data_IF_047088287000
#
_entry.id   IF_047088287000
#
_cell.length_a   1.000
_cell.length_b   1.000
_cell.length_c   1.000
_cell.angle_alpha   90.00
_cell.angle_beta   90.00
_cell.angle_gamma   90.00
#
_symmetry.space_group_name_H-M   'P 1'
#
loop_
_entity.id
_entity.type
_entity.pdbx_description
1 polymer ?
#
# COMPACT_ATOMS: atom_id res chain seq x y z
N UNK A 1 2.76 -3.69 -13.42
CA UNK A 1 2.58 -3.98 -11.99
C UNK A 1 1.56 -4.96 -11.56
N UNK A 2 1.77 -6.22 -11.31
CA UNK A 2 0.79 -6.80 -10.88
C UNK A 2 0.55 -6.73 -8.90
N UNK A 3 -1.04 -6.81 -8.51
CA UNK A 3 -0.89 -6.36 -7.30
C UNK A 3 -1.60 -7.78 -6.51
N UNK A 4 -0.86 -7.60 -5.18
CA UNK A 4 -0.72 -8.44 -3.99
C UNK A 4 -1.66 -7.79 -2.90
N UNK A 5 -2.49 -8.49 -2.30
CA UNK A 5 -3.47 -8.30 -0.95
C UNK A 5 -2.55 -8.66 0.48
N UNK A 6 -1.88 -8.22 1.07
CA UNK A 6 -1.21 -8.45 1.57
C UNK A 6 -2.07 -9.03 3.66
N UNK A 7 -3.06 -8.75 3.30
CA UNK A 7 -4.17 -8.90 4.51
C UNK A 7 -4.08 -11.04 4.54
N UNK A 8 -3.80 -11.37 2.93
CA UNK A 8 -3.82 -12.73 2.76
C UNK A 8 -2.30 -13.41 3.33
N UNK A 9 -2.74 -14.15 4.12
CA UNK A 9 -1.62 -14.94 4.70
C UNK A 9 -0.51 -16.26 3.99
N UNK A 10 -1.10 -16.22 2.63
CA UNK A 10 -0.30 -17.10 1.48
C UNK A 10 0.51 -15.99 0.55
N UNK A 11 0.42 -14.52 0.80
CA UNK A 11 1.09 -13.93 -0.27
C UNK A 11 2.19 -13.91 -0.13
N UNK A 12 3.12 -13.75 0.77
CA UNK A 12 4.60 -14.47 0.46
C UNK A 12 5.26 -15.30 0.56
N UNK A 13 4.64 -16.62 0.52
CA UNK A 13 4.57 -17.60 -0.38
C UNK A 13 4.95 -17.30 -1.95
N UNK A 14 3.43 -17.09 -2.57
CA UNK A 14 3.56 -16.75 -4.05
C UNK A 14 4.56 -15.61 -4.55
N UNK A 15 4.51 -14.54 -3.57
CA UNK A 15 5.22 -13.48 -3.77
C UNK A 15 6.99 -14.36 -4.19
N UNK A 16 7.34 -15.10 -3.62
CA UNK A 16 8.94 -15.58 -3.71
C UNK A 16 8.57 -16.56 -4.88
N UNK A 17 7.38 -17.85 -5.13
CA UNK A 17 7.10 -18.64 -6.09
C UNK A 17 7.11 -17.42 -7.41
N UNK A 18 6.69 -16.88 -6.99
CA UNK A 18 6.76 -15.21 -8.29
C UNK A 18 8.33 -15.22 -9.11
N UNK A 19 8.83 -14.78 -7.89
CA UNK A 19 10.35 -14.51 -8.09
C UNK A 19 11.23 -15.39 -9.05
N UNK A 20 11.18 -16.47 -7.88
CA UNK A 20 11.92 -17.59 -8.65
C UNK A 20 11.66 -17.62 -9.55
N UNK A 21 10.24 -17.78 -10.21
CA UNK A 21 9.65 -17.99 -11.98
C UNK A 21 10.61 -16.89 -12.73
N UNK A 22 10.54 -15.77 -12.05
CA UNK A 22 11.33 -14.50 -12.77
C UNK A 22 12.57 -14.78 -12.95
N UNK A 23 13.11 -15.37 -12.28
CA UNK A 23 14.62 -15.31 -12.15
C UNK A 23 14.96 -17.01 -13.02
N UNK A 24 14.59 -17.93 -13.66
CA UNK A 24 14.34 -18.89 -14.32
C UNK A 24 14.26 -18.86 -15.35
N UNK A 25 13.01 -17.24 -15.86
CA UNK A 25 12.69 -16.86 -17.11
C UNK A 25 13.22 -15.76 -17.28
N UNK A 26 14.47 -15.14 -16.70
CA UNK A 26 15.12 -13.93 -16.73
C UNK A 26 14.18 -12.50 -17.51
N UNK A 27 13.13 -12.30 -16.40
CA UNK A 27 11.91 -10.95 -16.50
C UNK A 27 12.39 -10.29 -15.46
N UNK A 28 12.03 -9.20 -15.43
CA UNK A 28 11.52 -8.31 -14.39
C UNK A 28 10.22 -8.31 -14.00
N UNK A 29 10.04 -8.40 -12.56
CA UNK A 29 8.70 -8.07 -11.86
C UNK A 29 8.52 -6.68 -11.43
N UNK A 30 7.42 -5.94 -11.52
CA UNK A 30 7.02 -5.28 -10.67
C UNK A 30 5.53 -5.67 -9.72
N UNK A 31 5.26 -5.05 -8.52
CA UNK A 31 4.64 -5.86 -7.58
C UNK A 31 4.04 -4.06 -7.03
N UNK A 32 2.54 -4.27 -6.90
CA UNK A 32 1.93 -3.36 -6.25
C UNK A 32 1.64 -4.00 -4.87
N UNK A 33 2.25 -3.30 -3.93
CA UNK A 33 1.82 -4.29 -2.57
C UNK A 33 0.87 -3.06 -2.05
N UNK A 34 -0.47 -3.96 -1.79
CA UNK A 34 -1.88 -3.19 -0.57
C UNK A 34 -1.79 -4.42 0.55
N UNK A 35 -2.34 -3.49 1.26
CA UNK A 35 -3.03 -4.05 2.24
C UNK A 35 -4.10 -4.93 2.37
N UNK A 36 -5.04 -4.75 1.69
CA UNK A 36 -5.98 -5.09 1.13
C UNK A 36 -7.26 -4.76 1.40
N UNK A 37 -8.66 -4.89 0.80
CA UNK A 37 -9.98 -4.16 0.88
C UNK A 37 -11.40 -4.96 0.98
N UNK A 38 -11.05 -6.12 0.90
CA UNK A 38 -11.75 -7.33 0.98
C UNK A 38 -11.88 -8.06 2.07
N UNK A 39 -11.35 -7.70 3.42
CA UNK A 39 -10.88 -8.86 4.65
C UNK A 39 -12.28 -8.95 5.09
N UNK A 40 -13.25 -8.41 4.99
CA UNK A 40 -14.89 -8.99 5.78
C UNK A 40 -15.62 -10.13 4.82
N UNK A 41 -15.84 -9.52 2.90
CA UNK A 41 -16.32 -10.39 2.29
C UNK A 41 -15.80 -12.09 2.47
N UNK A 42 -13.89 -11.93 2.24
CA UNK A 42 -13.47 -12.94 2.42
C UNK A 42 -13.32 -14.16 3.45
N UNK A 43 -13.73 -13.17 4.85
CA UNK A 43 -13.90 -14.02 5.86
C UNK A 43 -15.25 -14.46 5.52
N UNK A 44 -16.20 -14.09 5.71
CA UNK A 44 -17.93 -14.41 5.27
C UNK A 44 -17.75 -15.42 4.08
N UNK A 45 -17.03 -15.46 2.97
CA UNK A 45 -16.94 -16.64 1.79
C UNK A 45 -16.32 -17.45 2.28
N UNK A 46 -15.52 -17.69 3.40
CA UNK A 46 -15.22 -18.66 3.72
C UNK A 46 -15.73 -19.73 4.86
N UNK A 47 -16.33 -18.86 5.64
CA UNK A 47 -17.21 -19.62 6.21
C UNK A 47 -18.42 -20.24 5.55
N UNK A 48 -19.25 -19.55 4.71
CA UNK A 48 -20.19 -20.00 4.20
C UNK A 48 -19.92 -20.98 3.09
N UNK A 49 -18.69 -20.88 3.02
CA UNK A 49 -18.28 -22.17 1.74
C UNK A 49 -17.36 -23.50 2.58
N UNK A 50 -17.16 -22.86 3.96
CA UNK A 50 -16.69 -24.32 4.76
C UNK A 50 -15.01 -24.50 4.86
N UNK A 51 -14.18 -23.68 4.53
CA UNK A 51 -12.75 -23.30 4.00
C UNK A 51 -12.01 -22.82 4.80
N UNK A 52 -11.15 -23.16 5.31
CA UNK A 52 -10.13 -21.90 6.25
C UNK A 52 -9.61 -20.51 5.72
N UNK A 53 -10.25 -19.62 6.60
CA UNK A 53 -10.38 -18.33 6.00
C UNK A 53 -8.56 -18.12 5.32
N UNK A 54 -8.55 -17.57 4.15
CA UNK A 54 -6.99 -17.07 4.02
C UNK A 54 -6.69 -15.65 4.21
N UNK A 55 -7.71 -15.43 5.10
CA UNK A 55 -7.36 -13.91 6.19
C UNK A 55 -5.92 -13.93 7.23
N UNK A 56 -5.23 -13.05 6.95
CA UNK A 56 -4.61 -12.98 8.52
C UNK A 56 -5.24 -12.75 9.67
N UNK A 57 -4.82 -13.76 10.75
CA UNK A 57 -5.61 -13.51 12.47
C UNK A 57 -6.12 -12.02 12.45
N UNK A 58 -5.43 -11.34 12.47
CA UNK A 58 -5.48 -9.68 12.52
C UNK A 58 -4.56 -8.73 12.38
N UNK A 59 -5.10 -7.11 12.60
CA UNK A 59 -4.11 -6.18 11.65
C UNK A 59 -2.24 -5.87 11.44
N UNK A 60 -2.08 -6.41 12.86
CA UNK A 60 -0.52 -6.54 13.23
C UNK A 60 -0.25 -7.68 11.98
N UNK A 61 -1.03 -8.91 12.07
CA UNK A 61 -0.29 -9.68 11.34
C UNK A 61 -0.26 -9.33 10.18
N UNK A 62 -1.28 -8.79 9.51
CA UNK A 62 -1.53 -7.64 7.74
C UNK A 62 -0.53 -6.86 7.64
N UNK A 63 -0.30 -6.16 8.45
CA UNK A 63 1.28 -4.86 8.56
C UNK A 63 2.54 -5.27 8.53
N UNK A 64 2.92 -6.56 9.13
CA UNK A 64 3.68 -7.35 9.59
C UNK A 64 4.39 -8.00 8.18
N UNK A 65 3.13 -8.57 7.66
CA UNK A 65 3.38 -9.56 6.34
C UNK A 65 3.49 -8.44 4.79
N UNK A 66 2.66 -7.17 4.91
CA UNK A 66 2.67 -6.25 4.21
C UNK A 66 4.79 -5.88 4.08
N UNK A 67 5.09 -5.15 5.83
CA UNK A 67 6.47 -4.88 5.76
C UNK A 67 7.33 -5.60 5.31
N UNK A 68 7.02 -6.90 5.34
CA UNK A 68 8.43 -8.24 5.09
C UNK A 68 8.09 -8.38 3.75
N UNK A 69 6.92 -8.16 2.89
CA UNK A 69 6.65 -8.04 1.64
C UNK A 69 8.00 -6.99 0.68
N UNK A 70 7.97 -5.62 1.78
CA UNK A 70 8.49 -4.91 1.56
C UNK A 70 10.27 -4.94 1.50
N UNK A 71 10.91 -5.59 3.00
CA UNK A 71 11.85 -6.23 2.87
C UNK A 71 12.44 -7.16 2.03
N UNK A 72 11.42 -8.03 1.73
CA UNK A 72 11.95 -8.70 0.52
C UNK A 72 12.11 -8.29 -0.75
N UNK A 73 11.32 -7.55 -1.38
CA UNK A 73 11.26 -7.12 -2.54
C UNK A 73 12.49 -5.84 -3.08
N UNK A 74 12.56 -5.41 -1.65
CA UNK A 74 13.79 -3.97 -1.86
C UNK A 74 15.24 -4.75 -2.04
N UNK A 75 15.51 -6.14 -1.74
CA UNK A 75 16.88 -6.76 -1.51
C UNK A 75 16.89 -7.00 -3.49
N UNK A 76 15.96 -7.08 -4.30
CA UNK A 76 16.38 -7.63 -5.60
C UNK A 76 16.15 -6.66 -6.23
N UNK A 77 17.21 -6.24 -7.13
CA UNK A 77 17.01 -5.33 -8.47
C UNK A 77 16.55 -5.66 -9.29
N UNK A 78 15.78 -6.76 -9.85
CA UNK A 78 15.14 -6.91 -10.63
C UNK A 78 13.46 -6.94 -10.30
N UNK A 79 13.24 -6.47 -9.20
CA UNK A 79 12.06 -6.49 -8.69
C UNK A 79 11.89 -4.82 -8.57
N UNK A 80 10.48 -4.37 -8.69
CA UNK A 80 9.89 -3.03 -9.08
C UNK A 80 9.01 -3.35 -7.71
N UNK A 81 8.83 -2.40 -6.60
CA UNK A 81 7.90 -2.02 -5.79
C UNK A 81 7.18 -0.80 -6.06
N UNK A 82 6.05 -1.05 -6.20
CA UNK A 82 4.72 0.14 -6.22
C UNK A 82 3.88 0.13 -4.70
N UNK A 83 4.76 0.54 -3.50
CA UNK A 83 4.38 0.90 -2.31
C UNK A 83 2.81 1.09 -2.24
N UNK A 84 1.67 0.93 -1.94
CA UNK A 84 0.00 1.49 -2.15
C UNK A 84 -0.32 1.63 -1.00
N UNK A 85 0.25 2.54 0.13
CA UNK A 85 -0.80 2.70 1.23
C UNK A 85 -0.49 4.02 1.90
N UNK A 86 -1.31 4.06 2.92
CA UNK A 86 -2.01 5.34 3.88
C UNK A 86 -0.65 5.29 5.21
N UNK A 87 0.16 4.53 5.03
CA UNK A 87 0.66 4.42 6.56
C UNK A 87 1.81 4.79 6.73
N UNK A 88 2.36 6.03 7.28
CA UNK A 88 3.14 6.49 7.69
C UNK A 88 4.47 5.26 7.27
N UNK A 89 4.56 4.50 8.94
CA UNK A 89 5.63 4.02 9.16
C UNK A 89 5.89 2.72 7.75
N UNK A 90 4.95 2.42 6.89
CA UNK A 90 5.45 1.01 5.77
C UNK A 90 6.16 2.58 4.75
N UNK A 91 6.04 3.60 4.44
CA UNK A 91 6.61 4.70 3.80
C UNK A 91 7.75 4.92 4.27
N UNK A 92 7.96 4.79 5.48
CA UNK A 92 9.65 5.39 6.33
C UNK A 92 10.17 4.20 6.08
N UNK A 93 9.93 3.13 6.12
CA UNK A 93 10.40 1.82 6.32
C UNK A 93 10.78 1.82 5.16
N UNK A 94 10.20 1.58 3.76
CA UNK A 94 10.53 1.64 2.12
C UNK A 94 11.71 2.78 2.00
N UNK A 95 11.66 4.08 2.47
CA UNK A 95 12.79 5.22 2.53
C UNK A 95 14.43 4.67 3.20
N UNK A 96 13.89 3.82 4.52
CA UNK A 96 15.28 3.24 4.95
C UNK A 96 15.59 2.29 3.96
N UNK A 97 15.38 1.30 3.65
CA UNK A 97 15.56 0.28 2.73
C UNK A 97 16.12 1.19 1.69
N UNK A 98 15.38 2.22 1.03
CA UNK A 98 16.43 2.56 -0.19
C UNK A 98 17.57 3.00 0.04
N UNK A 99 17.70 4.22 1.06
CA UNK A 99 19.07 4.58 1.65
C UNK A 99 19.82 2.81 2.01
N UNK A 100 19.31 2.06 2.56
CA UNK A 100 19.96 0.67 3.07
C UNK A 100 20.55 0.24 1.67
N UNK A 101 20.09 -0.01 0.39
CA UNK A 101 20.38 -0.48 -0.74
C UNK A 101 21.02 0.51 -1.72
N UNK A 102 21.29 1.43 -0.90
CA UNK A 102 21.27 2.67 -2.34
C UNK A 102 20.77 2.90 -3.51
N UNK A 103 19.36 2.61 -2.83
CA UNK A 103 18.28 2.81 -4.60
C UNK A 103 17.99 4.51 -4.46
N UNK A 104 18.64 5.24 -5.58
CA UNK A 104 17.92 6.25 -5.65
C UNK A 104 16.20 6.73 -5.39
N UNK A 105 15.73 7.87 -5.44
CA UNK A 105 14.55 8.18 -5.12
C UNK A 105 13.55 8.38 -6.38
N UNK A 106 14.44 8.54 -7.45
CA UNK A 106 14.20 8.93 -8.87
C UNK A 106 13.74 7.21 -9.19
N UNK A 107 14.52 6.25 -8.74
CA UNK A 107 14.71 4.70 -9.23
C UNK A 107 13.24 4.21 -9.95
N UNK A 108 12.89 4.15 -11.10
CA UNK A 108 11.82 3.77 -11.87
C UNK A 108 11.51 2.34 -11.31
N UNK A 109 12.00 1.86 -10.17
CA UNK A 109 11.38 0.14 -9.52
C UNK A 109 10.87 1.13 -8.80
N UNK A 110 10.85 2.27 -7.63
CA UNK A 110 10.81 2.27 -6.77
C UNK A 110 9.33 3.28 -6.77
N UNK A 111 8.29 3.16 -6.51
CA UNK A 111 7.28 3.83 -6.44
C UNK A 111 6.07 4.13 -5.04
N UNK A 112 5.63 5.31 -4.46
CA UNK A 112 4.35 5.03 -3.64
C UNK A 112 3.21 5.79 -4.06
N UNK A 113 1.82 5.11 -4.06
CA UNK A 113 1.12 5.33 -4.14
C UNK A 113 -0.29 5.26 -3.12
N UNK A 114 -0.87 7.08 -3.32
CA UNK A 114 -2.21 6.93 -2.20
C UNK A 114 -3.10 7.19 -3.17
N UNK A 115 -4.39 6.94 -2.36
CA UNK A 115 -5.85 7.30 -3.30
C UNK A 115 -6.14 8.94 -2.67
N UNK A 116 -6.33 9.83 -4.40
CA UNK A 116 -6.57 11.00 -4.16
C UNK A 116 -7.43 11.16 -2.71
N UNK A 117 -7.08 13.18 -2.93
CA UNK A 117 -7.43 13.44 -1.54
C UNK A 117 -7.34 12.73 -0.10
N UNK A 118 -6.36 11.58 0.37
CA UNK A 118 -6.35 11.34 1.34
C UNK A 118 -4.84 10.98 1.20
N UNK A 119 -4.23 11.25 2.82
CA UNK A 119 -2.77 11.29 2.73
C UNK A 119 -1.93 11.93 2.06
N UNK A 120 -2.36 13.53 1.72
CA UNK A 120 -1.52 14.35 1.20
C UNK A 120 -0.34 15.04 1.78
N UNK A 121 -0.23 14.67 3.14
CA UNK A 121 0.91 14.60 3.72
C UNK A 121 2.34 13.93 3.62
N UNK A 122 1.84 12.48 3.10
CA UNK A 122 2.63 11.40 2.91
C UNK A 122 2.94 11.91 1.55
N UNK A 123 2.32 12.50 0.57
CA UNK A 123 2.60 12.20 -0.99
C UNK A 123 3.49 14.00 -1.31
N UNK A 124 3.19 14.59 -0.94
CA UNK A 124 3.64 15.91 -0.66
C UNK A 124 5.24 15.67 -0.18
N UNK A 125 5.32 14.74 1.05
CA UNK A 125 6.45 15.43 1.79
C UNK A 125 7.23 14.09 0.81
N UNK A 126 7.06 12.87 0.31
CA UNK A 126 7.58 11.77 -0.47
C UNK A 126 7.86 12.47 -1.92
N UNK A 127 7.87 13.55 -2.86
CA UNK A 127 7.92 14.04 -4.28
C UNK A 127 8.63 15.05 -3.44
N UNK A 128 8.70 15.91 -2.45
CA UNK A 128 9.43 16.65 -2.06
C UNK A 128 11.05 16.25 -2.10
N UNK A 129 10.79 14.98 -1.15
CA UNK A 129 12.32 14.49 -1.56
C UNK A 129 12.84 13.26 -2.90
N UNK A 130 11.51 13.90 -3.92
CA UNK A 130 12.17 13.33 -4.98
C UNK A 130 11.65 12.06 -5.02
N UNK A 131 10.67 11.25 -4.54
CA UNK A 131 10.30 9.89 -4.64
C UNK A 131 9.41 9.72 -5.96
N UNK A 132 9.14 8.35 -6.38
CA UNK A 132 8.01 8.79 -7.24
C UNK A 132 6.55 8.30 -6.76
N UNK A 133 5.76 9.44 -6.87
CA UNK A 133 4.60 9.31 -6.46
C UNK A 133 3.15 9.18 -7.86
N UNK A 134 2.54 8.13 -6.95
CA UNK A 134 0.94 8.43 -7.62
C UNK A 134 0.18 8.65 -6.99
N UNK A 135 -0.65 9.14 -7.21
CA UNK A 135 -2.24 9.17 -6.99
C UNK A 135 -3.12 8.92 -7.73
N UNK A 136 -3.97 7.74 -7.23
CA UNK A 136 -4.79 7.18 -7.41
C UNK A 136 -6.06 7.83 -7.59
N UNK A 137 -6.31 8.47 -9.00
CA UNK A 137 -7.95 8.96 -9.36
C UNK A 137 -8.88 8.16 -9.90
N UNK A 138 -10.06 7.78 -9.01
CA UNK A 138 -11.23 6.98 -9.92
C UNK A 138 -11.87 7.68 -10.90
N UNK A 139 -12.00 7.01 -11.77
CA UNK A 139 -12.06 7.53 -13.23
C UNK A 139 -13.33 6.80 -13.76
N UNK A 140 -14.65 6.89 -14.07
CA UNK A 140 -15.61 6.05 -15.03
C UNK A 140 -16.89 6.66 -15.08
N UNK A 141 -17.79 5.39 -15.53
CA UNK A 141 -19.45 5.90 -15.59
C UNK A 141 -19.70 6.17 -13.54
N UNK A 142 -20.34 6.47 -13.17
CA UNK A 142 -20.58 6.99 -11.82
C UNK A 142 -21.49 5.51 -11.40
N UNK A 143 -21.97 4.29 -12.11
CA UNK A 143 -22.17 3.31 -11.63
C UNK A 143 -21.60 2.13 -11.30
N UNK A 144 -20.12 2.59 -11.60
CA UNK A 144 -19.04 1.77 -11.23
C UNK A 144 -17.78 2.38 -10.79
N UNK A 145 -17.89 3.59 -10.93
CA UNK A 145 -16.94 4.40 -9.76
C UNK A 145 -18.01 4.31 -7.82
N UNK A 146 -19.27 4.80 -7.61
CA UNK A 146 -19.88 5.34 -6.99
C UNK A 146 -19.57 3.72 -5.60
N UNK A 147 -19.63 2.84 -6.11
CA UNK A 147 -19.33 1.01 -5.08
C UNK A 147 -17.51 1.37 -4.84
N UNK A 148 -16.66 2.02 -5.43
CA UNK A 148 -15.77 1.99 -4.71
C UNK A 148 -15.38 3.48 -4.25
N UNK A 149 -15.97 4.50 -4.16
CA UNK A 149 -16.07 5.69 -3.26
C UNK A 149 -16.81 5.81 -1.97
N UNK A 150 -17.85 4.73 -1.90
CA UNK A 150 -18.42 4.47 -0.80
C UNK A 150 -17.93 3.06 0.13
N UNK A 151 -17.06 2.07 -0.51
CA UNK A 151 -16.01 1.77 0.37
C UNK A 151 -14.78 2.61 0.67
N UNK A 152 -14.69 3.32 0.42
CA UNK A 152 -13.67 4.21 0.58
C UNK A 152 -14.01 5.51 2.12
N UNK A 153 -15.35 5.42 1.66
CA UNK A 153 -15.93 6.58 2.78
C UNK A 153 -16.10 5.66 4.57
N UNK A 154 -16.54 4.30 4.29
CA UNK A 154 -16.67 3.24 5.05
C UNK A 154 -15.13 2.96 5.95
N UNK A 155 -14.39 2.98 4.92
CA UNK A 155 -12.90 2.61 6.00
C UNK A 155 -12.30 3.97 6.32
N UNK A 156 -12.71 5.20 6.09
CA UNK A 156 -12.32 6.41 6.48
C UNK A 156 -13.10 6.15 7.61
N UNK A 157 -14.30 5.52 7.57
CA UNK A 157 -14.83 6.31 9.02
C UNK A 157 -15.22 5.34 10.32
N UNK A 158 -14.41 4.03 9.56
CA UNK A 158 -13.56 2.99 11.04
C UNK A 158 -12.25 2.81 11.62
N UNK A 159 -11.79 4.09 10.41
CA UNK A 159 -10.31 4.23 10.93
C UNK A 159 -10.80 5.80 11.71
N UNK A 160 -11.47 6.12 12.60
CA UNK A 160 -11.41 7.57 13.26
C UNK A 160 -10.49 8.05 13.88
N UNK A 161 -9.43 7.35 13.42
CA UNK A 161 -7.63 8.31 14.29
C UNK A 161 -7.32 9.08 13.17
N UNK A 162 -7.70 8.83 12.32
CA UNK A 162 -6.73 9.35 10.63
C UNK A 162 -7.19 10.46 10.43
N UNK A 163 -8.54 10.67 10.18
CA UNK A 163 -9.06 11.86 9.71
C UNK A 163 -8.32 13.26 10.90
N UNK A 164 -8.88 12.83 12.39
CA UNK A 164 -8.57 14.14 13.38
C UNK A 164 -7.14 14.41 13.21
N UNK A 165 -6.31 13.56 12.65
CA UNK A 165 -5.25 13.57 12.45
C UNK A 165 -4.93 14.62 11.72
N UNK A 166 -5.09 14.00 10.18
CA UNK A 166 -4.88 14.73 9.16
C UNK A 166 -5.86 16.81 9.16
N UNK A 167 -7.15 16.96 10.09
CA UNK A 167 -7.34 17.63 11.08
C UNK A 167 -6.63 18.99 11.13
N UNK A 168 -5.80 17.96 12.21
CA UNK A 168 -4.73 18.32 13.31
C UNK A 168 -3.68 18.91 12.72
N UNK A 169 -3.16 18.64 11.47
CA UNK A 169 -1.72 18.22 11.04
C UNK A 169 -2.29 20.09 9.80
N UNK A 170 -3.42 20.03 9.26
CA UNK A 170 -3.81 21.30 8.53
C UNK A 170 -3.77 22.20 9.64
N UNK A 171 -4.54 22.36 10.96
CA UNK A 171 -4.98 23.31 11.75
C UNK A 171 -3.46 23.74 12.27
N UNK A 172 -2.32 22.85 12.12
CA UNK A 172 -1.25 23.09 12.86
C UNK A 172 -0.39 24.30 11.51
N UNK A 173 -0.74 23.60 10.40
CA UNK A 173 0.25 24.32 9.52
C UNK A 173 -0.41 25.86 9.25
N UNK A 174 -1.88 25.87 9.52
CA UNK A 174 -2.55 27.03 8.93
C UNK A 174 -1.64 28.06 9.93
N UNK A 175 -1.79 27.40 11.62
CA UNK A 175 -1.49 28.50 12.27
C UNK A 175 0.30 29.16 12.49
N UNK A 176 0.84 27.69 11.19
CA UNK A 176 2.63 28.56 11.45
C UNK A 176 2.22 29.30 10.00
N UNK A 177 1.20 29.42 9.24
CA UNK A 177 1.77 30.44 8.35
C UNK A 177 0.98 31.68 8.59
N UNK A 178 0.22 31.64 9.86
CA UNK A 178 -0.54 32.54 10.04
C UNK A 178 -1.78 33.28 9.41
N UNK A 179 -2.66 32.11 8.58
CA UNK A 179 -3.58 32.27 7.78
C UNK A 179 -4.97 31.96 9.08
#
# INVERSE_FOLDING_TARGET
FNTLQMYRHDRMDYLKALHEKAKTKSFHIGIKVVRGAYMEKERERAEKKGYPSPICKDKQATDDNYNEAIRYMMKYPKMALFAGTHNEESSYLVMELAKKYTIDAHDKRLWFGQLFGMSDHISYNLSSKGYNVAKYLPFGPVRDVMPYLIRRAEENTSVAGQTSRELNLLKTERKRRKI
#
